data_IF_275883681594
#
_entry.id   IF_275883681594
#
_cell.length_a   1.000
_cell.length_b   1.000
_cell.length_c   1.000
_cell.angle_alpha   90.00
_cell.angle_beta   90.00
_cell.angle_gamma   90.00
#
_symmetry.space_group_name_H-M   'P 1'
#
loop_
_entity.id
_entity.type
_entity.pdbx_description
1 polymer ?
#
# COMPACT_ATOMS: atom_id res chain seq x y z
N UNK A 1 2.86 17.87 17.96
CA UNK A 1 2.35 16.06 18.07
C UNK A 1 2.44 16.19 16.70
N UNK A 2 1.61 16.39 15.43
CA UNK A 2 1.29 16.23 14.36
C UNK A 2 2.61 15.58 13.40
N UNK A 3 3.55 16.64 13.91
CA UNK A 3 4.99 16.52 12.66
C UNK A 3 6.03 15.41 13.50
N UNK A 4 5.70 14.91 14.40
CA UNK A 4 6.49 13.90 15.46
C UNK A 4 5.61 12.65 14.96
N UNK A 5 4.60 12.32 14.67
CA UNK A 5 3.91 11.24 14.52
C UNK A 5 3.84 11.24 12.77
N UNK A 6 4.14 11.99 11.87
CA UNK A 6 5.15 12.13 10.81
C UNK A 6 6.24 11.31 10.34
N UNK A 7 7.02 12.17 11.22
CA UNK A 7 8.68 11.47 11.23
C UNK A 7 8.45 9.73 11.56
N UNK A 8 8.08 9.49 12.75
CA UNK A 8 8.02 8.51 12.99
C UNK A 8 7.06 7.85 12.29
N UNK A 9 6.11 7.81 11.57
CA UNK A 9 5.58 7.57 10.47
C UNK A 9 6.69 6.99 9.42
N UNK A 10 7.13 7.68 9.17
CA UNK A 10 8.48 7.58 7.69
C UNK A 10 9.50 6.98 8.32
N UNK A 11 9.76 7.11 9.53
CA UNK A 11 10.91 5.92 10.13
C UNK A 11 10.54 4.43 10.22
N UNK A 12 9.34 4.38 10.56
CA UNK A 12 8.61 2.98 10.50
C UNK A 12 8.22 2.13 8.46
N UNK A 13 8.24 3.68 7.82
CA UNK A 13 8.29 2.93 6.24
C UNK A 13 9.64 2.71 6.01
N UNK A 14 10.61 3.26 6.40
CA UNK A 14 11.88 3.27 6.27
C UNK A 14 12.41 1.90 6.58
N UNK A 15 11.66 0.91 7.76
CA UNK A 15 12.19 -0.17 7.72
C UNK A 15 11.64 -1.32 7.08
N UNK A 16 10.50 -0.84 6.34
CA UNK A 16 10.02 -1.86 4.90
C UNK A 16 8.23 -1.22 5.10
N UNK A 17 8.03 -1.26 4.14
CA UNK A 17 6.31 -1.35 3.50
C UNK A 17 5.81 -2.23 3.32
N UNK A 18 4.12 -1.71 3.25
CA UNK A 18 3.24 -3.10 2.67
C UNK A 18 2.48 -2.62 1.35
N UNK A 19 2.07 -3.24 0.37
CA UNK A 19 0.91 -2.87 -0.51
C UNK A 19 -0.17 -3.98 -0.20
N UNK A 20 -1.37 -4.03 -0.51
CA UNK A 20 -2.48 -4.72 -0.64
C UNK A 20 -2.97 -4.08 -2.11
N UNK A 21 -3.29 -5.62 -2.67
CA UNK A 21 -3.67 -5.22 -4.07
C UNK A 21 -4.63 -7.31 -3.98
N UNK A 22 -5.12 -6.91 -5.20
CA UNK A 22 -6.05 -7.99 -6.13
C UNK A 22 -4.62 -9.22 -6.59
N UNK A 23 -4.15 -10.19 -6.22
CA UNK A 23 -3.51 -11.14 -7.27
C UNK A 23 -3.43 -11.06 -8.70
N UNK A 24 -4.48 -11.03 -9.40
CA UNK A 24 -4.82 -10.89 -11.03
C UNK A 24 -4.16 -10.06 -11.40
N UNK A 25 -4.51 -8.59 -10.30
CA UNK A 25 -3.43 -7.51 -11.24
C UNK A 25 -2.17 -7.41 -10.99
N UNK A 26 -1.52 -8.04 -9.24
CA UNK A 26 -0.36 -8.48 -9.63
C UNK A 26 0.03 -9.38 -10.38
N UNK A 27 0.00 -9.80 -10.46
CA UNK A 27 0.29 -11.66 -11.30
C UNK A 27 0.82 -10.69 -13.17
N UNK A 28 -0.34 -10.08 -13.12
CA UNK A 28 -0.51 -8.74 -14.91
C UNK A 28 0.79 -7.99 -15.32
N UNK A 29 0.34 -7.19 -14.19
CA UNK A 29 1.23 -5.83 -14.16
C UNK A 29 2.14 -6.01 -12.54
N UNK A 30 2.59 -6.87 -12.02
CA UNK A 30 3.64 -6.18 -10.97
C UNK A 30 3.01 -5.13 -9.77
N UNK A 31 3.53 -4.75 -8.75
CA UNK A 31 3.16 -3.93 -8.31
C UNK A 31 2.96 -2.25 -8.08
N UNK A 32 3.46 -1.75 -9.81
CA UNK A 32 3.20 -0.81 -10.15
C UNK A 32 2.22 -0.49 -11.11
N UNK A 33 1.75 1.54 -10.70
CA UNK A 33 0.33 2.03 -11.34
C UNK A 33 1.38 2.20 -13.00
N UNK A 34 0.53 2.39 -13.72
CA UNK A 34 0.33 3.20 -15.03
C UNK A 34 1.67 4.02 -15.34
N UNK A 35 1.70 4.56 -13.80
CA UNK A 35 3.16 5.92 -13.96
C UNK A 35 4.38 5.43 -13.80
N UNK A 36 4.40 3.87 -13.47
CA UNK A 36 5.27 3.23 -12.16
C UNK A 36 5.91 3.31 -10.87
N UNK A 37 4.85 4.13 -10.52
CA UNK A 37 4.81 4.24 -8.71
C UNK A 37 4.26 3.11 -7.98
N UNK A 38 4.10 2.98 -6.92
CA UNK A 38 3.12 1.87 -6.06
C UNK A 38 3.26 3.22 -4.76
N UNK A 39 1.50 3.21 -4.27
CA UNK A 39 0.99 3.45 -3.16
C UNK A 39 1.51 2.30 -1.73
N UNK A 40 1.83 2.67 -0.94
CA UNK A 40 2.68 0.93 0.15
C UNK A 40 2.10 2.47 1.16
N UNK A 41 2.01 1.48 2.33
CA UNK A 41 1.49 1.87 3.88
C UNK A 41 2.10 0.91 4.80
N UNK A 42 2.57 1.23 6.18
CA UNK A 42 3.41 0.56 7.07
C UNK A 42 3.03 -0.68 7.28
N UNK A 43 3.63 -1.55 7.24
CA UNK A 43 3.35 -3.00 8.01
C UNK A 43 1.88 -3.44 9.05
N UNK A 44 2.36 -2.35 9.76
CA UNK A 44 1.51 -2.36 10.91
C UNK A 44 -0.43 -2.07 10.83
N UNK A 45 -0.11 -0.81 9.63
CA UNK A 45 -1.52 0.14 9.22
C UNK A 45 -2.14 -1.28 8.39
N UNK A 46 -1.15 -1.79 7.62
CA UNK A 46 -1.71 -3.51 7.16
C UNK A 46 -2.43 -4.39 7.75
N UNK A 47 -1.29 -4.46 8.80
CA UNK A 47 -2.11 -5.81 10.10
C UNK A 47 -2.69 -4.97 10.66
N UNK A 48 -3.18 -3.46 10.89
CA UNK A 48 -4.56 -3.52 11.68
C UNK A 48 -5.30 -3.55 10.68
N UNK A 49 -5.70 -2.99 9.36
CA UNK A 49 -6.62 -3.01 8.23
C UNK A 49 -7.28 -4.80 8.10
N UNK A 50 -6.02 -5.27 7.92
CA UNK A 50 -6.45 -6.90 8.50
C UNK A 50 -7.60 -7.46 9.36
N UNK A 51 -6.63 -7.02 10.41
CA UNK A 51 -7.48 -7.51 12.01
C UNK A 51 -8.72 -6.92 11.51
N UNK A 52 -9.08 -5.55 11.55
CA UNK A 52 -10.27 -4.80 11.97
C UNK A 52 -11.24 -5.35 10.64
N UNK A 53 -10.64 -5.54 9.92
CA UNK A 53 -11.60 -6.94 8.45
C UNK A 53 -11.91 -8.41 8.79
N UNK A 54 -11.31 -8.71 10.08
CA UNK A 54 -11.30 -10.41 9.98
C UNK A 54 -10.31 -10.91 9.14
N UNK A 55 -9.99 -10.60 8.78
CA UNK A 55 -9.82 -10.94 6.99
C UNK A 55 -10.48 -11.35 5.66
N UNK A 56 -12.02 -10.97 6.06
CA UNK A 56 -12.55 -10.37 5.07
C UNK A 56 -11.95 -9.63 3.90
N UNK A 57 -11.57 -10.04 2.88
CA UNK A 57 -11.47 -9.72 1.70
C UNK A 57 -12.04 -8.76 0.76
N UNK A 58 -13.74 -8.43 1.12
CA UNK A 58 -14.30 -7.34 0.61
C UNK A 58 -14.33 -6.04 1.61
N UNK A 59 -14.59 -6.40 3.37
CA UNK A 59 -14.14 -5.47 3.88
C UNK A 59 -12.65 -4.73 3.46
N UNK A 60 -11.54 -5.51 3.64
CA UNK A 60 -10.26 -5.33 3.35
C UNK A 60 -10.40 -4.31 2.15
N UNK A 61 -10.78 -4.65 1.02
CA UNK A 61 -11.14 -3.85 -0.03
C UNK A 61 -11.76 -2.49 -0.26
N UNK A 62 -13.11 -2.52 0.55
CA UNK A 62 -13.48 -1.16 1.12
C UNK A 62 -12.68 -0.23 1.92
N UNK A 63 -11.65 -1.06 2.94
CA UNK A 63 -10.73 -0.08 3.74
C UNK A 63 -9.89 0.83 2.43
N UNK A 64 -9.35 0.05 1.47
CA UNK A 64 -8.56 0.35 0.93
C UNK A 64 -8.81 1.33 -0.31
N UNK A 65 -9.80 0.92 -0.50
CA UNK A 65 -11.03 1.63 -1.51
C UNK A 65 -10.48 0.96 -3.59
N UNK A 66 -10.46 0.05 -2.89
CA UNK A 66 -10.13 -1.39 -4.45
C UNK A 66 -11.78 -1.73 -4.60
N UNK A 67 -12.26 -0.91 -6.29
CA UNK A 67 -13.52 -1.64 -6.32
C UNK A 67 -13.85 -3.24 -6.05
N UNK A 68 -14.95 -3.37 -5.53
CA UNK A 68 -15.21 -4.75 -5.43
C UNK A 68 -15.39 -5.56 -6.78
N UNK A 69 -15.44 -5.17 -7.84
CA UNK A 69 -15.51 -5.79 -9.19
C UNK A 69 -14.34 -6.53 -9.37
N UNK A 70 -13.39 -6.18 -8.66
CA UNK A 70 -11.92 -6.38 -9.53
C UNK A 70 -11.65 -7.78 -8.46
N UNK A 71 -12.73 -7.99 -7.01
CA UNK A 71 -12.67 -8.99 -6.39
C UNK A 71 -13.49 -10.28 -7.33
N UNK A 72 -13.89 -9.71 -8.39
CA UNK A 72 -14.79 -11.19 -8.69
C UNK A 72 -13.86 -12.65 -9.33
N UNK A 73 -13.02 -11.95 -9.77
CA UNK A 73 -12.05 -13.14 -10.36
C UNK A 73 -10.36 -13.02 -9.88
N UNK A 74 -10.54 -12.82 -8.37
CA UNK A 74 -9.27 -12.74 -7.81
C UNK A 74 -9.41 -12.64 -6.36
N UNK A 75 -8.31 -12.74 -5.62
CA UNK A 75 -8.05 -12.52 -3.81
C UNK A 75 -7.37 -11.92 -3.64
N UNK A 76 -7.31 -10.86 -2.64
CA UNK A 76 -6.39 -10.14 -2.24
C UNK A 76 -4.74 -10.64 -2.14
N UNK A 77 -3.79 -10.23 -2.02
CA UNK A 77 -2.82 -10.37 -1.68
C UNK A 77 -2.06 -9.32 -1.05
N UNK A 78 -0.93 -9.45 0.01
CA UNK A 78 -0.30 -8.84 0.62
C UNK A 78 0.92 -8.44 0.19
N UNK A 79 1.92 -8.03 -0.21
CA UNK A 79 3.20 -7.54 -0.62
C UNK A 79 3.98 -7.17 0.51
N UNK A 80 4.59 -7.01 1.23
CA UNK A 80 5.59 -6.52 1.98
C UNK A 80 7.02 -6.32 1.48
N UNK A 81 7.43 -5.52 1.27
CA UNK A 81 8.77 -4.54 0.76
C UNK A 81 10.07 -4.57 1.35
N UNK A 82 10.99 -4.85 1.39
CA UNK A 82 11.69 -4.72 2.18
C UNK A 82 12.84 -3.44 1.56
N UNK A 83 13.47 -2.70 1.98
CA UNK A 83 14.48 -1.74 1.52
C UNK A 83 14.03 -0.54 0.73
N UNK A 84 12.30 -0.10 0.91
CA UNK A 84 11.91 1.19 0.30
C UNK A 84 12.60 1.97 0.00
N UNK A 85 13.19 2.44 0.93
CA UNK A 85 14.56 4.12 0.26
C UNK A 85 15.19 3.35 -0.78
N UNK A 86 15.83 2.29 -1.27
CA UNK A 86 16.14 2.39 -2.54
C UNK A 86 15.43 2.30 -3.58
N UNK A 87 14.23 1.73 -3.44
CA UNK A 87 12.82 2.11 -4.48
C UNK A 87 12.19 3.53 -4.32
N UNK A 88 13.07 4.64 -3.79
CA UNK A 88 12.50 5.82 -3.80
C UNK A 88 11.27 6.57 -3.09
N UNK A 89 11.28 5.92 -2.13
CA UNK A 89 10.21 6.24 -0.74
C UNK A 89 9.98 7.66 -0.38
N UNK A 90 8.91 8.37 -0.85
CA UNK A 90 8.44 9.47 -0.77
C UNK A 90 6.97 9.74 -0.22
N UNK A 91 6.50 11.14 0.41
CA UNK A 91 5.33 11.41 0.58
C UNK A 91 4.89 11.35 -0.84
N UNK A 92 3.53 11.29 -1.13
CA UNK A 92 3.33 11.33 -2.10
C UNK A 92 2.39 12.96 -2.68
N UNK A 93 2.89 13.35 -4.03
CA UNK A 93 2.64 14.80 -4.71
C UNK A 93 0.92 14.88 -4.83
N UNK A 94 0.26 13.59 -5.15
CA UNK A 94 -1.09 13.83 -5.68
C UNK A 94 -1.18 13.87 -6.94
N UNK A 95 0.46 14.03 -7.83
CA UNK A 95 0.27 13.62 -8.80
C UNK A 95 0.24 12.12 -9.62
N UNK A 96 0.42 11.32 -8.76
CA UNK A 96 0.79 9.42 -9.07
C UNK A 96 -0.34 8.81 -9.25
N UNK A 97 -0.26 7.96 -10.18
CA UNK A 97 -1.52 7.28 -10.84
C UNK A 97 -2.25 6.53 -9.64
N UNK A 98 -3.53 6.73 -9.37
CA UNK A 98 -3.89 5.76 -8.47
C UNK A 98 -4.15 7.05 -7.49
N UNK A 99 -3.99 7.83 -7.11
CA UNK A 99 -4.23 9.10 -5.78
C UNK A 99 -6.00 8.90 -6.93
N UNK A 100 -7.33 8.53 -5.94
CA UNK A 100 -8.51 8.98 -6.04
C UNK A 100 -8.65 10.03 -4.79
N UNK A 101 -10.04 10.12 -5.05
CA UNK A 101 -10.99 11.38 -4.07
C UNK A 101 -11.13 10.71 -2.71
N UNK A 102 -10.64 10.01 -2.08
CA UNK A 102 -10.48 9.31 -0.86
C UNK A 102 -8.43 9.71 -0.53
N UNK A 103 -8.50 10.18 -1.16
CA UNK A 103 -6.82 10.77 -1.60
C UNK A 103 -6.84 12.78 -0.52
N UNK A 104 -5.97 12.35 0.30
CA UNK A 104 -6.15 14.05 1.35
C UNK A 104 -4.49 14.40 0.64
N UNK A 105 -4.69 15.68 -0.08
CA UNK A 105 -3.23 16.27 0.23
C UNK A 105 -2.47 16.19 1.61
N UNK A 106 -1.24 16.29 1.20
CA UNK A 106 -0.55 16.63 2.25
C UNK A 106 0.02 14.64 3.24
N UNK A 107 -0.51 13.91 2.61
CA UNK A 107 -0.47 12.73 3.10
C UNK A 107 -1.26 12.07 4.34
N UNK A 108 -1.83 13.04 4.73
CA UNK A 108 -2.56 13.02 6.07
C UNK A 108 -4.34 12.73 5.29
N UNK A 109 -5.08 11.68 6.38
CA UNK A 109 -5.95 11.35 6.52
C UNK A 109 -6.18 12.47 8.00
N UNK A 110 -7.63 12.71 8.47
CA UNK A 110 -8.11 12.83 9.45
C UNK A 110 -7.90 11.66 10.92
N UNK A 111 -7.84 10.61 10.21
CA UNK A 111 -7.64 9.35 11.35
C UNK A 111 -6.31 8.69 11.49
N UNK A 112 -5.13 8.87 10.50
CA UNK A 112 -3.78 9.04 10.95
C UNK A 112 -3.31 7.58 10.37
N UNK A 113 -3.77 7.19 9.13
CA UNK A 113 -2.79 7.02 7.78
C UNK A 113 -2.27 7.29 7.02
N UNK A 114 -0.65 7.36 6.58
CA UNK A 114 -0.16 7.93 5.52
C UNK A 114 0.23 6.91 4.53
N UNK A 115 0.02 7.29 3.09
CA UNK A 115 -0.01 6.62 2.26
C UNK A 115 1.42 7.01 2.03
N UNK A 116 2.65 6.41 1.53
CA UNK A 116 3.95 6.51 0.86
C UNK A 116 3.79 6.19 -0.54
N UNK A 117 4.65 6.84 -1.34
CA UNK A 117 4.70 6.31 -2.62
C UNK A 117 6.72 5.82 -2.96
N UNK A 118 6.78 4.92 -3.71
CA UNK A 118 7.94 4.22 -4.04
C UNK A 118 7.73 4.05 -5.95
N UNK A 119 8.84 3.82 -6.33
CA UNK A 119 8.95 3.81 -7.91
C UNK A 119 9.32 2.22 -7.79
N UNK A 120 8.06 1.17 -8.60
CA UNK A 120 7.58 0.25 -8.31
C UNK A 120 9.24 -0.58 -9.49
N UNK A 121 9.15 0.31 -10.54
CA UNK A 121 10.47 0.01 -11.19
C UNK A 121 11.94 -0.43 -10.87
N UNK A 122 11.74 -0.13 -9.35
CA UNK A 122 13.22 0.30 -9.05
C UNK A 122 13.07 -0.84 -7.85
N UNK A 123 11.85 -1.72 -7.62
CA UNK A 123 11.69 -3.03 -6.49
C UNK A 123 12.42 -4.22 -7.45
N UNK A 124 13.69 -4.98 -6.22
CA UNK A 124 13.72 -5.84 -7.28
C UNK A 124 12.87 -7.12 -6.69
N UNK A 125 12.98 -8.51 -7.67
CA UNK A 125 12.30 -9.55 -6.34
C UNK A 125 12.56 -10.19 -4.91
N UNK A 126 13.85 -9.85 -5.05
CA UNK A 126 14.51 -10.46 -3.55
C UNK A 126 13.76 -9.22 -2.50
N UNK A 127 13.18 -8.23 -3.10
CA UNK A 127 13.14 -7.55 -1.89
C UNK A 127 11.50 -7.29 -1.22
N UNK A 128 10.70 -8.09 -2.37
CA UNK A 128 9.14 -8.65 -2.13
C UNK A 128 8.93 -10.07 -1.34
N UNK A 129 7.61 -9.63 -0.33
CA UNK A 129 7.44 -10.93 0.30
C UNK A 129 5.86 -11.12 -0.26
N UNK A 130 5.41 -11.36 -0.93
CA UNK A 130 4.36 -12.03 -0.92
C UNK A 130 3.33 -13.10 -0.44
N UNK A 131 1.87 -12.49 0.21
CA UNK A 131 1.45 -13.69 1.18
C UNK A 131 -0.29 -13.58 0.48
N UNK A 132 -0.94 -14.54 0.17
CA UNK A 132 -2.48 -14.43 0.28
C UNK A 132 -3.23 -13.78 1.31
N UNK A 133 -4.34 -12.83 1.78
CA UNK A 133 -4.83 -12.62 2.41
C UNK A 133 -6.51 -13.80 2.27
N UNK A 134 -6.43 -14.12 3.39
CA UNK A 134 -7.95 -15.03 3.02
C UNK A 134 -7.49 -16.45 3.18
N UNK A 135 -7.41 -17.33 3.94
CA UNK A 135 -7.47 -19.64 3.64
C UNK A 135 -8.78 -19.13 4.35
#
# INVERSE_FOLDING_TARGET
MAEEALKNSFLQQSRGVTRIMVDTSFNKYGIGQVDGTSFVMTRREADEIIRAAENDPVKIANALGIPQSQLKNGSLVRIDISNPRSAGLRVPSGNEAGANSQWIPEGKLPNGSLEAVIDATKVKKDMLKVRKIGN
#
